data_IF_032327034920
#
_entry.id   IF_032327034920
#
_cell.length_a   1.000
_cell.length_b   1.000
_cell.length_c   1.000
_cell.angle_alpha   90.00
_cell.angle_beta   90.00
_cell.angle_gamma   90.00
#
_symmetry.space_group_name_H-M   'P 1'
#
loop_
_entity.id
_entity.type
_entity.pdbx_description
1 polymer ?
#
# COMPACT_ATOMS: atom_id res chain seq x y z
N UNK A 1 4.16 6.07 -30.37
CA UNK A 1 3.47 5.49 -29.45
C UNK A 1 2.52 4.41 -29.45
N UNK A 2 2.54 3.36 -28.90
CA UNK A 2 1.80 2.58 -28.91
C UNK A 2 0.50 2.85 -28.14
N UNK A 3 -0.76 2.41 -28.75
CA UNK A 3 -2.10 2.87 -27.07
C UNK A 3 -1.70 2.20 -26.09
N UNK A 4 -1.06 0.89 -25.68
CA UNK A 4 -0.71 0.50 -24.67
C UNK A 4 0.26 1.59 -23.87
N UNK A 5 0.95 2.11 -25.15
CA UNK A 5 2.05 2.88 -24.26
C UNK A 5 1.37 4.49 -23.45
N UNK A 6 0.80 4.63 -24.34
CA UNK A 6 -0.19 5.87 -23.82
C UNK A 6 -1.33 5.95 -22.78
N UNK A 7 -1.95 4.72 -23.00
CA UNK A 7 -2.39 4.29 -21.66
C UNK A 7 -1.94 4.36 -20.32
N UNK A 8 -1.27 3.21 -19.82
CA UNK A 8 0.29 3.50 -19.08
C UNK A 8 0.69 4.60 -18.59
N UNK A 9 1.13 6.01 -19.60
CA UNK A 9 1.52 7.01 -19.41
C UNK A 9 0.37 7.73 -18.99
N UNK A 10 -0.61 7.93 -19.15
CA UNK A 10 -2.24 7.92 -18.25
C UNK A 10 -2.26 7.95 -16.84
N UNK A 11 -2.15 6.60 -16.68
CA UNK A 11 -2.63 5.99 -15.64
C UNK A 11 -1.48 6.17 -14.41
N UNK A 12 -0.06 6.01 -15.31
CA UNK A 12 1.12 6.76 -13.92
C UNK A 12 0.68 8.06 -13.52
N UNK A 13 0.07 9.46 -14.80
CA UNK A 13 0.21 10.41 -14.56
C UNK A 13 -0.97 10.95 -13.41
N UNK A 14 -2.27 10.16 -13.06
CA UNK A 14 -2.96 10.46 -12.33
C UNK A 14 -2.89 9.45 -11.10
N UNK A 15 -1.66 8.31 -11.03
CA UNK A 15 -0.77 8.00 -9.43
C UNK A 15 0.01 9.30 -9.34
N UNK A 16 0.81 9.86 -10.21
CA UNK A 16 1.43 10.92 -9.62
C UNK A 16 0.82 12.16 -9.25
N UNK A 17 0.16 12.47 -9.80
CA UNK A 17 -1.09 13.82 -9.23
C UNK A 17 -1.40 12.79 -7.74
N UNK A 18 -2.11 12.13 -7.53
CA UNK A 18 -2.38 11.65 -6.13
C UNK A 18 -1.69 11.69 -5.24
N UNK A 19 -0.34 11.05 -5.62
CA UNK A 19 0.55 10.80 -4.87
C UNK A 19 1.31 12.53 -4.62
N UNK A 20 1.23 12.75 -4.88
CA UNK A 20 2.13 14.96 -4.86
C UNK A 20 0.64 15.68 -3.87
N UNK A 21 -0.84 14.99 -4.65
CA UNK A 21 -1.63 15.89 -4.04
C UNK A 21 -1.91 15.69 -2.60
N UNK A 22 -2.36 14.08 -1.96
CA UNK A 22 -2.83 13.16 -1.36
C UNK A 22 -1.99 12.96 -0.49
N UNK A 23 -2.13 13.81 0.86
CA UNK A 23 -1.88 12.38 2.19
C UNK A 23 -2.03 11.33 2.68
N UNK A 24 -1.71 10.45 3.08
CA UNK A 24 -1.82 9.52 3.46
C UNK A 24 -2.84 9.76 4.87
N UNK A 25 -4.04 8.59 4.65
CA UNK A 25 -5.01 8.58 5.92
C UNK A 25 -5.88 10.04 5.69
N UNK A 26 -5.70 10.51 4.92
CA UNK A 26 -6.60 12.10 5.24
C UNK A 26 -7.88 11.67 4.94
N UNK A 27 -9.04 11.91 5.90
CA UNK A 27 -10.33 11.98 5.68
C UNK A 27 -10.68 12.49 4.16
N UNK A 28 -11.77 11.98 3.20
CA UNK A 28 -12.05 12.56 1.86
C UNK A 28 -11.29 12.22 0.67
N UNK A 29 -9.72 11.63 1.45
CA UNK A 29 -8.69 11.51 0.08
C UNK A 29 -9.15 10.05 -0.61
N UNK A 30 -8.11 10.22 -1.50
CA UNK A 30 -8.50 8.53 -2.60
C UNK A 30 -7.08 7.75 -1.00
N UNK A 31 -6.73 8.14 -0.30
CA UNK A 31 -5.46 7.56 0.26
C UNK A 31 -6.21 7.73 1.61
N UNK A 32 -7.37 7.78 1.58
CA UNK A 32 -7.46 8.07 3.52
C UNK A 32 -8.04 6.58 4.16
N UNK A 33 -8.15 5.34 3.33
CA UNK A 33 -8.26 3.92 4.32
C UNK A 33 -7.79 3.01 3.78
N UNK A 34 -6.61 2.01 4.51
CA UNK A 34 -6.30 1.24 3.55
C UNK A 34 -7.79 0.20 2.80
N UNK A 35 -7.21 -0.63 1.97
CA UNK A 35 -8.39 -1.63 1.77
C UNK A 35 -9.66 -2.58 2.42
N UNK A 36 -10.45 -2.59 2.52
CA UNK A 36 -11.05 -3.30 3.53
C UNK A 36 -10.43 -5.10 3.60
N UNK A 37 -10.46 -5.92 2.62
CA UNK A 37 -9.92 -7.21 2.45
C UNK A 37 -8.55 -7.30 3.01
N UNK A 38 -7.46 -6.05 3.20
CA UNK A 38 -6.11 -5.73 4.38
C UNK A 38 -6.81 -6.03 5.53
N UNK A 39 -7.55 -4.85 6.13
CA UNK A 39 -7.31 -4.90 7.18
C UNK A 39 -8.73 -6.03 7.62
N UNK A 40 -9.23 -6.41 7.11
CA UNK A 40 -10.22 -7.48 7.64
C UNK A 40 -9.34 -8.81 7.87
N UNK A 41 -8.24 -9.16 7.00
CA UNK A 41 -7.47 -10.31 7.17
C UNK A 41 -6.10 -10.06 8.17
N UNK A 42 -6.26 -8.59 8.78
CA UNK A 42 -5.09 -8.55 9.55
C UNK A 42 -5.01 -9.33 10.91
N UNK A 43 -6.02 -9.73 11.50
CA UNK A 43 -6.14 -11.10 12.45
C UNK A 43 -5.43 -12.24 11.99
N UNK A 44 -5.24 -12.36 10.80
CA UNK A 44 -4.50 -13.68 10.95
C UNK A 44 -3.11 -13.60 11.20
N UNK A 45 -2.43 -12.28 11.70
CA UNK A 45 -1.05 -12.51 12.10
C UNK A 45 -1.57 -12.39 13.68
N UNK A 46 -2.55 -12.63 14.07
CA UNK A 46 -2.21 -13.34 15.74
C UNK A 46 -1.66 -13.92 16.22
N UNK A 47 -1.34 -14.04 17.14
CA UNK A 47 -0.46 -15.15 17.83
C UNK A 47 0.97 -15.51 16.95
N UNK A 48 1.00 -15.09 15.91
CA UNK A 48 2.24 -15.29 15.13
C UNK A 48 3.40 -14.33 15.60
N UNK A 49 5.05 -14.73 15.26
CA UNK A 49 6.33 -14.35 15.80
C UNK A 49 6.79 -14.55 14.31
N UNK A 50 7.48 -12.68 14.36
CA UNK A 50 8.67 -13.29 13.23
C UNK A 50 8.22 -13.07 11.75
N UNK A 51 6.90 -12.89 11.37
CA UNK A 51 6.05 -12.33 10.15
C UNK A 51 6.90 -11.61 9.36
N UNK A 52 6.74 -12.19 8.31
CA UNK A 52 8.04 -11.63 6.86
C UNK A 52 6.72 -11.03 5.78
N UNK A 53 5.90 -9.52 5.74
CA UNK A 53 5.51 -9.58 4.78
C UNK A 53 6.06 -8.89 3.17
N UNK A 54 5.55 -9.36 2.15
CA UNK A 54 6.38 -8.68 0.74
C UNK A 54 5.13 -7.93 0.17
N UNK A 55 5.14 -6.69 -0.01
CA UNK A 55 3.95 -6.09 -0.86
C UNK A 55 4.69 -5.50 -1.63
N UNK A 56 4.00 -6.08 -3.12
CA UNK A 56 4.26 -5.69 -4.44
C UNK A 56 3.33 -4.50 -5.11
N UNK A 57 4.00 -3.76 -5.89
CA UNK A 57 3.14 -2.40 -5.96
C UNK A 57 2.72 -2.07 -5.26
N UNK A 58 3.27 -1.62 -3.86
CA UNK A 58 2.89 -1.05 -2.22
C UNK A 58 2.42 0.56 -2.37
N UNK A 59 2.72 1.32 -3.66
CA UNK A 59 2.43 2.93 -3.96
C UNK A 59 3.23 3.51 -2.57
N UNK A 60 2.83 3.90 -2.33
CA UNK A 60 2.96 5.17 -0.86
C UNK A 60 2.73 4.64 0.06
N UNK A 61 2.04 3.07 0.25
CA UNK A 61 2.49 2.18 1.70
C UNK A 61 1.41 2.38 2.08
N UNK A 62 -0.21 2.60 2.05
CA UNK A 62 -1.73 2.46 1.94
C UNK A 62 -2.06 1.50 2.83
N UNK A 63 -1.77 0.54 2.59
CA UNK A 63 -1.93 -0.74 2.34
C UNK A 63 -0.75 -1.26 3.53
N UNK A 64 -0.27 -1.49 3.41
CA UNK A 64 1.45 -1.76 4.20
C UNK A 64 1.88 -1.31 5.42
N UNK A 65 1.38 0.16 5.58
CA UNK A 65 1.13 0.78 7.32
C UNK A 65 0.69 -0.07 8.30
N UNK A 66 -0.06 -0.17 7.92
CA UNK A 66 -1.15 -0.77 8.82
C UNK A 66 -0.93 -2.34 9.06
N UNK A 67 -0.35 -3.07 7.97
CA UNK A 67 0.33 -4.40 8.31
C UNK A 67 1.49 -4.06 9.18
N UNK A 68 2.40 -3.18 8.66
CA UNK A 68 3.71 -3.00 9.71
C UNK A 68 3.46 -2.76 11.36
N UNK A 69 2.31 -2.01 11.35
CA UNK A 69 1.67 -1.88 12.68
C UNK A 69 1.26 -3.08 13.60
N UNK A 70 0.46 -4.01 12.79
CA UNK A 70 0.34 -5.29 13.53
C UNK A 70 1.14 -5.94 14.28
N UNK A 71 2.32 -5.96 12.92
CA UNK A 71 3.42 -7.24 13.22
C UNK A 71 4.73 -6.91 14.20
N UNK A 72 4.89 -5.32 14.21
CA UNK A 72 5.93 -4.95 14.52
C UNK A 72 6.62 -5.25 16.34
N UNK A 73 5.56 -5.42 16.91
CA UNK A 73 5.57 -6.11 18.30
C UNK A 73 6.45 -7.32 18.33
N UNK A 74 6.00 -8.09 17.24
CA UNK A 74 6.34 -9.62 17.47
C UNK A 74 7.56 -9.70 16.14
N UNK A 75 8.32 -8.88 15.87
CA UNK A 75 9.72 -8.29 15.30
C UNK A 75 9.23 -9.18 13.98
N UNK A 76 8.28 -8.95 13.19
CA UNK A 76 7.65 -8.81 12.02
C UNK A 76 7.95 -7.87 11.28
N UNK A 77 8.43 -7.59 9.69
CA UNK A 77 8.96 -7.26 9.09
C UNK A 77 8.18 -6.88 7.63
N UNK A 78 7.82 -5.98 7.08
CA UNK A 78 7.11 -5.77 5.80
C UNK A 78 7.92 -4.92 4.71
N UNK A 79 8.23 -5.71 3.92
CA UNK A 79 9.25 -5.51 2.67
C UNK A 79 8.19 -4.61 1.53
N UNK A 80 8.11 -3.46 0.85
CA UNK A 80 7.71 -2.83 -0.01
C UNK A 80 8.12 -2.66 -1.23
N UNK A 81 8.12 -3.32 -2.27
CA UNK A 81 8.65 -3.18 -3.86
C UNK A 81 7.37 -1.91 -4.26
N UNK A 82 7.96 -0.88 -4.88
CA UNK A 82 7.30 -0.32 -6.17
C UNK A 82 8.39 0.33 -7.14
N UNK A 83 7.42 0.01 -8.19
CA UNK A 83 8.53 0.82 -9.54
C UNK A 83 7.74 2.27 -9.70
N UNK A 84 8.78 3.39 -9.37
CA UNK A 84 8.35 4.53 -10.12
C UNK A 84 8.79 4.82 -11.52
#
# INVERSE_FOLDING_TARGET
MSRIEFIRNEEKKYHDYCYDKYKLFVEGSWLHKPVKTVTDLLHLFDGKENVKVLDLGCGVGRNSIPKAEVIKSKNGKVVCVYRK
#
